data_IF_451661887285
#
_entry.id   IF_451661887285
#
_cell.length_a   1.000
_cell.length_b   1.000
_cell.length_c   1.000
_cell.angle_alpha   90.00
_cell.angle_beta   90.00
_cell.angle_gamma   90.00
#
_symmetry.space_group_name_H-M   'P 1'
#
loop_
_entity.id
_entity.type
_entity.pdbx_description
1 polymer ?
#
# COMPACT_ATOMS: atom_id res chain seq x y z
N UNK A 1 -1.29 -1.46 10.52
CA UNK A 1 -2.45 -0.21 10.73
C UNK A 1 -1.74 0.77 9.65
N UNK A 2 -2.57 0.96 8.58
CA UNK A 2 -1.41 1.44 7.07
C UNK A 2 -1.70 2.91 7.25
N UNK A 3 -0.44 3.18 7.86
CA UNK A 3 -0.34 5.54 8.04
C UNK A 3 -0.43 5.52 6.62
N UNK A 4 -0.41 5.12 5.69
CA UNK A 4 -0.74 5.90 4.39
C UNK A 4 -2.32 6.29 4.07
N UNK A 5 -3.30 5.99 4.47
CA UNK A 5 -4.81 5.93 4.36
C UNK A 5 -5.25 7.39 4.76
N UNK A 6 -4.18 8.13 6.06
CA UNK A 6 -4.28 9.14 6.21
C UNK A 6 -3.27 10.25 5.64
N UNK A 7 -2.20 9.67 5.00
CA UNK A 7 -1.40 10.96 4.19
C UNK A 7 -1.75 11.76 3.12
N UNK A 8 -1.91 12.86 2.93
CA UNK A 8 -1.70 13.95 1.98
C UNK A 8 -1.27 13.61 0.24
N UNK A 9 -0.38 12.81 -0.11
CA UNK A 9 0.06 12.31 -0.69
C UNK A 9 -0.23 10.99 -1.57
N UNK A 10 -1.02 10.12 -0.89
CA UNK A 10 -1.50 8.94 -0.43
C UNK A 10 -1.54 8.18 -2.15
N UNK A 11 -2.82 9.65 -3.46
CA UNK A 11 -2.80 9.85 -4.72
C UNK A 11 -1.72 9.55 -5.27
N UNK A 12 -0.56 10.12 -4.50
CA UNK A 12 0.39 10.27 -6.01
C UNK A 12 1.87 9.69 -5.62
N UNK A 13 2.25 8.95 -4.54
CA UNK A 13 2.51 8.10 -3.40
C UNK A 13 3.21 6.86 -4.30
N UNK A 14 4.29 7.21 -5.19
CA UNK A 14 5.16 5.84 -5.90
C UNK A 14 5.19 4.34 -4.66
N UNK A 15 5.26 4.60 -3.79
CA UNK A 15 5.38 3.73 -2.85
C UNK A 15 4.32 2.98 -2.38
N UNK A 16 3.35 4.19 -2.48
CA UNK A 16 1.52 3.26 -2.09
C UNK A 16 1.46 2.36 -3.07
N UNK A 17 1.36 3.39 -4.06
CA UNK A 17 0.71 2.47 -5.36
C UNK A 17 1.71 1.13 -5.89
N UNK A 18 2.84 1.13 -5.51
CA UNK A 18 3.31 -0.12 -6.04
C UNK A 18 3.10 -1.18 -4.48
N UNK A 19 2.40 -1.02 -3.40
CA UNK A 19 2.20 -1.45 -2.29
C UNK A 19 0.97 -2.06 -2.97
N UNK A 20 -0.34 -1.24 -2.99
CA UNK A 20 -1.46 -1.39 -4.04
C UNK A 20 -1.41 -2.51 -4.75
N UNK A 21 -0.86 -2.20 -5.87
CA UNK A 21 0.00 -2.98 -7.21
C UNK A 21 -0.15 -4.54 -6.30
N UNK A 22 0.74 -5.00 -5.41
CA UNK A 22 0.95 -5.97 -4.73
C UNK A 22 0.29 -6.74 -3.84
N UNK A 23 -0.79 -5.75 -3.28
CA UNK A 23 -2.19 -6.43 -2.91
C UNK A 23 -3.64 -6.53 -3.38
N UNK A 24 -3.43 -6.10 -4.33
CA UNK A 24 -4.93 -6.50 -5.61
C UNK A 24 -4.47 -6.77 -6.72
N UNK A 25 -3.33 -7.35 -6.88
CA UNK A 25 -3.04 -7.94 -8.39
C UNK A 25 -3.67 -7.43 -9.51
N UNK A 26 -3.85 -6.33 -9.41
CA UNK A 26 -4.41 -5.46 -10.46
C UNK A 26 -3.20 -4.62 -11.05
N UNK A 27 -3.10 -4.75 -12.34
CA UNK A 27 -2.74 -3.22 -13.28
C UNK A 27 -3.04 -2.35 -12.74
N UNK A 28 -2.82 -0.87 -12.04
CA UNK A 28 -3.24 -0.08 -11.70
C UNK A 28 -2.76 0.93 -12.76
N UNK A 29 -3.44 1.18 -14.07
CA UNK A 29 -3.64 1.99 -14.98
C UNK A 29 -3.94 3.36 -14.75
N UNK A 30 -3.06 4.64 -15.28
CA UNK A 30 -3.27 5.96 -15.12
C UNK A 30 -3.25 6.38 -13.47
N UNK A 31 -2.61 6.22 -13.28
CA UNK A 31 -1.93 7.20 -11.85
C UNK A 31 -0.57 7.77 -12.21
N UNK A 32 -0.71 9.04 -11.90
CA UNK A 32 0.23 9.78 -12.46
C UNK A 32 0.59 9.93 -11.02
N UNK A 33 1.98 9.06 -10.66
CA UNK A 33 3.07 8.94 -9.27
C UNK A 33 3.74 10.08 -9.31
N UNK A 34 3.68 11.76 -8.90
CA UNK A 34 4.65 12.26 -9.18
C UNK A 34 5.80 12.71 -7.43
N UNK A 35 5.29 11.63 -7.07
CA UNK A 35 5.87 11.37 -5.75
C UNK A 35 6.16 10.37 -5.09
N UNK A 36 7.56 10.63 -4.94
CA UNK A 36 8.81 9.65 -4.10
C UNK A 36 8.66 9.95 -2.56
N UNK A 37 8.36 9.06 -1.78
CA UNK A 37 8.28 9.83 -0.39
C UNK A 37 9.81 8.94 -0.24
N UNK A 38 10.66 9.71 1.30
CA UNK A 38 12.16 9.39 2.06
C UNK A 38 11.40 8.50 3.31
N UNK A 39 12.76 7.52 3.25
CA UNK A 39 12.83 7.18 4.25
C UNK A 39 11.76 6.09 4.62
N UNK A 40 11.36 5.00 4.36
CA UNK A 40 10.16 4.32 4.15
C UNK A 40 10.44 2.90 4.70
N UNK A 41 9.86 2.29 5.70
CA UNK A 41 9.73 1.41 6.12
C UNK A 41 8.38 0.29 5.99
N UNK A 42 8.74 -0.67 5.05
CA UNK A 42 7.73 -1.91 4.48
C UNK A 42 7.70 -2.95 5.61
N UNK A 43 6.88 -3.42 5.95
CA UNK A 43 6.54 -4.65 6.69
C UNK A 43 5.72 -5.53 5.28
N UNK A 44 6.83 -6.82 5.47
CA UNK A 44 6.08 -7.83 4.31
C UNK A 44 5.99 -9.10 5.03
N UNK A 45 4.62 -9.49 5.05
CA UNK A 45 4.11 -10.57 5.80
C UNK A 45 3.78 -11.87 5.07
N UNK A 46 4.70 -12.91 4.73
CA UNK A 46 4.61 -13.90 4.20
C UNK A 46 3.91 -15.58 4.94
N UNK A 47 2.32 -15.30 4.31
CA UNK A 47 1.72 -17.29 4.98
C UNK A 47 2.27 -17.59 4.34
N UNK A 48 2.19 -19.24 4.22
CA UNK A 48 1.90 -20.35 3.73
C UNK A 48 0.84 -21.50 3.47
N UNK A 49 -0.30 -21.30 3.38
CA UNK A 49 -1.29 -22.07 3.41
C UNK A 49 -1.29 -23.62 3.00
N UNK A 50 -0.66 -24.75 3.38
CA UNK A 50 -0.52 -25.89 2.88
C UNK A 50 -1.77 -26.59 3.10
N UNK A 51 -2.42 -26.95 2.19
CA UNK A 51 -3.89 -28.11 2.10
C UNK A 51 -3.17 -29.26 1.28
N UNK A 52 -3.77 -30.57 1.45
CA UNK A 52 -3.13 -31.63 1.17
C UNK A 52 -2.65 -31.97 -0.26
N UNK A 53 -3.57 -31.37 -1.07
CA UNK A 53 -2.92 -31.19 -2.27
C UNK A 53 -2.73 -29.71 -3.00
N UNK A 54 -2.47 -28.92 -2.13
CA UNK A 54 -1.97 -27.53 -2.20
C UNK A 54 -1.22 -26.50 -1.75
N UNK A 55 -0.71 -25.82 -1.65
CA UNK A 55 0.40 -25.22 -1.35
C UNK A 55 -0.20 -23.22 -1.92
N UNK A 56 -0.95 -22.69 -1.23
CA UNK A 56 -1.15 -21.16 -1.37
C UNK A 56 -0.15 -20.16 -0.44
N UNK A 57 0.79 -19.69 -1.30
CA UNK A 57 1.26 -18.42 -0.09
C UNK A 57 0.37 -17.04 -0.55
N UNK A 58 0.51 -16.50 0.87
CA UNK A 58 -0.59 -14.82 0.91
C UNK A 58 0.86 -14.01 1.07
N UNK A 59 1.33 -12.80 0.83
CA UNK A 59 1.72 -12.03 0.93
C UNK A 59 1.05 -10.71 1.58
N UNK A 60 1.19 -10.44 2.17
CA UNK A 60 0.61 -8.81 2.48
C UNK A 60 1.71 -7.67 3.14
N UNK A 61 1.47 -6.75 1.93
CA UNK A 61 2.48 -5.67 2.34
C UNK A 61 1.82 -4.32 3.33
N UNK A 62 2.36 -3.73 4.06
CA UNK A 62 2.23 -2.95 5.02
C UNK A 62 3.57 -1.84 5.28
N UNK A 63 3.00 -0.38 4.92
CA UNK A 63 4.12 0.84 5.19
C UNK A 63 3.86 1.13 6.08
N UNK A 64 4.97 0.97 7.15
CA UNK A 64 4.62 1.21 8.93
C UNK A 64 5.31 2.48 9.85
N UNK A 65 6.29 2.94 8.34
CA UNK A 65 6.73 4.19 8.70
C UNK A 65 7.27 4.98 7.18
N UNK A 66 7.69 6.31 7.32
CA UNK A 66 7.24 6.91 6.36
C UNK A 66 7.84 8.59 7.00
N UNK A 67 8.94 9.16 5.92
CA UNK A 67 9.12 10.36 7.24
C UNK A 67 8.85 11.28 6.20
N UNK A 68 8.12 10.97 4.97
CA UNK A 68 7.77 12.01 4.17
C UNK A 68 5.66 11.98 4.50
N UNK A 69 5.62 11.53 5.75
CA UNK A 69 4.08 11.61 5.51
C UNK A 69 3.48 12.79 6.10
N UNK A 70 2.39 13.27 5.49
CA UNK A 70 1.53 14.32 6.11
C UNK A 70 0.20 13.79 6.53
N UNK A 71 -0.04 14.05 7.54
CA UNK A 71 -1.34 13.50 8.35
C UNK A 71 -2.57 14.70 7.40
N UNK A 72 -3.56 13.79 7.15
CA UNK A 72 -5.25 14.51 7.14
C UNK A 72 -5.66 13.26 6.90
N UNK A 73 -6.31 13.38 8.33
CA UNK A 73 -7.22 12.39 8.43
C UNK A 73 -8.68 12.66 7.38
N UNK A 74 -9.37 11.20 7.30
CA UNK A 74 -10.67 11.81 6.27
C UNK A 74 -10.79 11.93 4.66
N UNK A 75 -9.27 11.53 4.27
CA UNK A 75 -9.03 11.53 2.79
C UNK A 75 -9.77 10.82 2.33
N UNK A 76 -9.41 9.39 3.06
CA UNK A 76 -10.15 8.23 2.48
C UNK A 76 -11.98 8.57 2.28
N UNK A 77 -12.40 9.26 3.15
CA UNK A 77 -14.00 8.99 3.35
C UNK A 77 -14.21 9.90 1.56
N UNK A 78 -13.53 10.49 1.20
CA UNK A 78 -13.29 11.43 0.09
C UNK A 78 -13.54 10.52 -1.46
N UNK A 79 -12.90 9.28 -1.13
CA UNK A 79 -13.07 8.51 -2.68
C UNK A 79 -13.92 7.73 -2.52
N UNK A 80 -15.52 8.58 -2.27
CA UNK A 80 -17.07 7.85 -2.72
C UNK A 80 -17.59 8.77 -4.03
N UNK A 81 -16.68 9.30 -5.22
CA UNK A 81 -17.61 9.66 -6.10
C UNK A 81 -16.90 8.96 -7.68
#
# INVERSE_FOLDING_TARGET
MCICINCIQINRCKVYLFIQQQNKNQIINNIHSSFIPHNTLININMKTLKSQNTSLSLIDWDLVECSSFVEKPGLWLIQNI
#
